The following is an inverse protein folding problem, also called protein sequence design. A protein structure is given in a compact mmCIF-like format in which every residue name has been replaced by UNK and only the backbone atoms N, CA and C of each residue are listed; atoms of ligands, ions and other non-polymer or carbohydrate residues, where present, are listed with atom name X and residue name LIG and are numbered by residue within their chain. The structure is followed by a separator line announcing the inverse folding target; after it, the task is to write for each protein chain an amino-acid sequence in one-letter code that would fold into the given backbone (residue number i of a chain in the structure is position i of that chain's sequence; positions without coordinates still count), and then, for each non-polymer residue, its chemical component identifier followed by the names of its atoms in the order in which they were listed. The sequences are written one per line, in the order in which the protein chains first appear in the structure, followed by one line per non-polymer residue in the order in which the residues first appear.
data_IF_783874126018
#
_entry.id   IF_783874126018
#
_cell.length_a   1.000
_cell.length_b   1.000
_cell.length_c   1.000
_cell.angle_alpha   90.00
_cell.angle_beta   90.00
_cell.angle_gamma   90.00
#
_symmetry.space_group_name_H-M   'P 1'
#
loop_
_entity.id
_entity.type
_entity.pdbx_description
1 polymer ?
#
# COMPACT_ATOMS: atom_id res chain seq x y z
N UNK A 1 -46.74 -56.00 46.63
CA UNK A 1 -48.14 -55.37 45.25
C UNK A 1 -48.18 -54.04 45.66
N UNK A 2 -48.30 -52.95 44.69
CA UNK A 2 -49.31 -51.32 44.10
C UNK A 2 -48.01 -51.07 43.40
N UNK A 3 -48.92 -50.55 42.78
CA UNK A 3 -48.44 -50.01 41.41
C UNK A 3 -48.07 -48.66 40.85
N UNK A 4 -47.89 -48.18 40.14
CA UNK A 4 -47.95 -46.94 39.37
C UNK A 4 -47.32 -45.40 39.95
N UNK A 5 -46.36 -45.27 39.16
CA UNK A 5 -47.04 -43.75 38.30
C UNK A 5 -45.03 -43.72 37.87
N UNK A 6 -45.50 -43.12 36.59
CA UNK A 6 -44.51 -42.42 35.58
C UNK A 6 -44.61 -40.80 35.85
N UNK A 7 -43.05 -40.22 36.20
CA UNK A 7 -43.73 -39.05 35.37
C UNK A 7 -42.21 -37.97 34.31
N UNK A 8 -42.59 -38.60 33.51
CA UNK A 8 -41.88 -37.85 32.34
C UNK A 8 -41.66 -36.17 32.99
N UNK A 9 -40.41 -35.63 32.69
CA UNK A 9 -40.35 -33.84 32.62
C UNK A 9 -39.05 -33.25 32.31
N UNK A 10 -38.95 -33.91 30.75
CA UNK A 10 -38.36 -32.39 30.15
C UNK A 10 -37.87 -31.43 30.63
N UNK A 11 -37.12 -30.48 30.89
CA UNK A 11 -36.78 -29.20 30.74
C UNK A 11 -35.09 -28.84 30.54
N UNK A 12 -34.45 -29.88 29.55
CA UNK A 12 -33.33 -28.73 29.18
C UNK A 12 -33.23 -27.61 28.80
N UNK A 13 -33.05 -26.41 29.63
CA UNK A 13 -33.47 -24.93 29.39
C UNK A 13 -31.72 -24.84 28.82
N UNK A 14 -31.89 -25.10 27.12
CA UNK A 14 -30.94 -24.55 25.94
C UNK A 14 -30.79 -22.64 26.50
N UNK A 15 -30.18 -22.00 26.93
CA UNK A 15 -29.56 -20.86 26.83
C UNK A 15 -29.25 -20.64 25.66
N UNK A 16 -30.07 -20.22 24.44
CA UNK A 16 -29.50 -19.71 23.49
C UNK A 16 -29.10 -18.45 23.70
N UNK A 17 -27.62 -17.95 24.13
CA UNK A 17 -26.74 -16.57 24.16
C UNK A 17 -26.66 -16.24 23.00
N UNK A 18 -27.99 -15.38 22.33
CA UNK A 18 -27.81 -14.96 20.81
C UNK A 18 -26.95 -13.69 21.26
N UNK A 19 -25.76 -14.82 20.37
CA UNK A 19 -24.29 -13.69 20.09
C UNK A 19 -24.48 -12.55 18.98
N UNK A 20 -24.99 -11.66 19.32
CA UNK A 20 -24.40 -10.37 18.31
C UNK A 20 -23.22 -10.37 17.79
N UNK A 21 -23.93 -10.76 16.53
CA UNK A 21 -22.78 -10.71 15.63
C UNK A 21 -22.98 -9.29 15.14
N UNK A 22 -21.56 -8.53 15.44
CA UNK A 22 -21.43 -6.97 15.26
C UNK A 22 -20.84 -7.54 13.86
N UNK A 23 -21.50 -6.73 12.47
CA UNK A 23 -20.67 -7.42 11.44
C UNK A 23 -19.20 -6.51 11.10
N UNK A 24 -18.66 -7.10 11.04
CA UNK A 24 -16.99 -7.28 10.66
C UNK A 24 -17.22 -6.04 9.80
N UNK A 25 -17.31 -5.10 9.28
CA UNK A 25 -16.40 -4.53 8.29
C UNK A 25 -15.19 -4.54 7.78
N UNK A 26 -15.64 -5.25 6.63
CA UNK A 26 -14.24 -5.27 6.23
C UNK A 26 -13.47 -4.34 6.16
N UNK A 27 -12.47 -4.31 6.56
CA UNK A 27 -10.95 -2.58 5.88
C UNK A 27 -11.14 -2.94 4.79
N UNK A 28 -11.30 -1.20 3.85
CA UNK A 28 -10.91 -1.56 2.52
C UNK A 28 -9.43 -1.81 2.18
N UNK A 29 -9.12 -2.91 0.99
CA UNK A 29 -8.09 -3.71 0.93
C UNK A 29 -7.07 -2.25 0.23
N UNK A 30 -7.57 -1.19 -0.01
CA UNK A 30 -6.76 -0.24 -0.49
C UNK A 30 -6.41 0.53 0.65
N UNK A 31 -6.89 0.81 1.66
CA UNK A 31 -6.37 1.63 3.44
C UNK A 31 -4.86 0.63 3.25
N UNK A 32 -4.57 -0.03 3.48
CA UNK A 32 -3.13 -0.80 3.19
C UNK A 32 -1.96 0.20 2.28
N UNK A 33 -2.98 0.07 1.05
CA UNK A 33 -2.39 0.84 -0.23
C UNK A 33 -1.89 2.38 0.44
N UNK A 34 -3.00 2.87 0.50
CA UNK A 34 -2.80 4.66 0.39
C UNK A 34 -2.16 4.85 2.01
N UNK A 35 -1.67 4.08 2.95
CA UNK A 35 -1.55 4.39 4.41
C UNK A 35 0.29 3.86 3.85
N UNK A 36 0.69 2.54 3.12
CA UNK A 36 1.74 2.58 2.60
C UNK A 36 2.36 4.15 1.85
N UNK A 37 1.57 5.10 0.80
CA UNK A 37 1.76 5.81 -0.04
C UNK A 37 2.21 7.07 1.13
N UNK A 38 1.13 7.42 1.93
CA UNK A 38 1.39 8.05 2.82
C UNK A 38 2.90 8.07 3.44
N UNK A 39 3.22 6.50 4.45
CA UNK A 39 4.05 6.47 5.01
C UNK A 39 5.58 6.57 3.86
N UNK A 40 5.77 6.44 2.78
CA UNK A 40 6.57 6.29 1.70
C UNK A 40 6.94 7.55 1.83
N UNK A 41 6.03 9.10 1.48
CA UNK A 41 6.34 10.21 1.67
C UNK A 41 6.74 10.72 2.63
N UNK A 42 6.25 10.50 3.80
CA UNK A 42 6.60 10.83 5.40
C UNK A 42 7.79 10.60 5.69
N UNK A 43 8.61 8.97 5.28
CA UNK A 43 9.68 8.70 5.47
C UNK A 43 10.71 8.94 4.76
N UNK A 44 11.77 9.16 5.28
CA UNK A 44 12.57 9.16 4.31
C UNK A 44 13.24 8.25 3.37
N UNK A 45 13.12 8.32 2.28
CA UNK A 45 13.11 7.37 1.44
C UNK A 45 14.29 7.44 -0.18
N UNK A 46 15.21 6.53 -0.37
CA UNK A 46 15.52 6.64 -2.33
C UNK A 46 14.74 5.60 -2.73
N UNK A 47 14.16 5.95 -3.75
CA UNK A 47 13.51 5.21 -4.86
C UNK A 47 14.86 5.19 -5.88
N UNK A 48 15.07 4.11 -6.60
CA UNK A 48 15.75 3.59 -8.05
C UNK A 48 14.13 3.13 -9.11
N UNK A 49 14.40 4.13 -10.03
CA UNK A 49 13.16 3.67 -10.72
C UNK A 49 13.36 3.17 -12.36
N UNK A 50 13.38 1.87 -12.48
CA UNK A 50 13.87 1.76 -14.26
C UNK A 50 13.03 1.88 -15.03
N UNK A 51 12.94 2.63 -16.07
CA UNK A 51 11.52 2.63 -16.84
C UNK A 51 12.43 2.04 -18.06
N UNK A 52 11.28 1.53 -18.87
CA UNK A 52 11.16 0.99 -20.23
C UNK A 52 9.98 1.61 -20.88
N UNK A 53 10.42 2.62 -21.45
CA UNK A 53 9.80 3.53 -22.04
C UNK A 53 10.18 3.83 -23.38
N UNK A 54 10.32 3.85 -24.39
CA UNK A 54 10.58 4.53 -25.48
C UNK A 54 11.01 5.82 -25.30
N UNK A 55 12.52 6.45 -26.06
CA UNK A 55 12.87 7.66 -25.47
C UNK A 55 12.95 8.51 -23.92
N UNK A 56 12.48 7.91 -23.22
CA UNK A 56 12.88 8.14 -21.68
C UNK A 56 14.06 7.46 -21.45
N UNK A 57 15.09 8.49 -20.26
CA UNK A 57 16.25 7.90 -19.98
C UNK A 57 15.57 6.19 -18.66
N UNK A 58 16.39 5.45 -19.61
CA UNK A 58 16.42 4.10 -18.89
C UNK A 58 16.31 3.74 -17.15
N UNK A 59 16.67 5.06 -16.54
CA UNK A 59 16.41 4.96 -15.11
C UNK A 59 16.38 6.37 -14.80
N UNK A 60 15.35 6.36 -13.65
CA UNK A 60 15.63 7.85 -12.75
C UNK A 60 15.63 7.65 -11.13
N UNK A 61 16.17 8.90 -10.70
CA UNK A 61 16.05 8.62 -9.07
C UNK A 61 15.33 9.37 -8.46
N UNK A 62 14.58 8.84 -7.42
CA UNK A 62 14.39 10.20 -6.57
C UNK A 62 14.34 9.67 -5.05
N UNK A 63 14.69 11.22 -4.27
CA UNK A 63 14.72 10.95 -2.85
C UNK A 63 13.88 12.00 -2.30
N UNK A 64 13.52 11.27 -1.02
CA UNK A 64 12.51 11.95 -0.09
C UNK A 64 13.84 12.00 1.26
N UNK A 65 13.85 13.25 1.36
CA UNK A 65 14.53 13.80 2.89
C UNK A 65 14.27 15.29 3.42
N UNK A 66 13.80 15.16 4.54
CA UNK A 66 13.55 16.87 4.97
C UNK A 66 12.45 17.14 4.71
N UNK A 67 11.43 16.60 4.38
CA UNK A 67 10.14 17.03 3.88
C UNK A 67 10.52 17.61 2.31
N UNK A 68 11.50 17.05 1.71
CA UNK A 68 11.68 17.52 0.30
C UNK A 68 11.64 16.38 -0.40
N UNK A 69 11.12 16.25 -1.77
CA UNK A 69 11.64 15.47 -3.15
C UNK A 69 12.45 15.86 -3.79
N UNK A 70 13.43 15.08 -3.98
CA UNK A 70 14.97 15.53 -4.59
C UNK A 70 14.96 14.45 -6.03
N UNK A 71 14.40 14.97 -7.40
CA UNK A 71 14.81 14.03 -8.22
C UNK A 71 16.11 14.25 -9.37
N UNK A 72 16.60 12.63 -9.37
CA UNK A 72 17.57 12.76 -10.55
C UNK A 72 17.12 12.76 -11.66
N UNK A 73 17.44 13.28 -12.68
CA UNK A 73 17.35 13.76 -14.28
C UNK A 73 18.50 13.44 -14.71
N UNK A 74 19.34 12.76 -15.37
CA UNK A 74 20.61 12.19 -16.08
C UNK A 74 21.54 12.04 -14.82
N UNK A 75 22.18 12.87 -14.61
CA UNK A 75 23.13 12.83 -13.90
C UNK A 75 22.92 14.49 -12.79
N UNK A 76 22.06 14.75 -12.98
CA UNK A 76 21.68 16.01 -12.03
C UNK A 76 20.78 16.14 -11.03
N UNK A 77 20.68 16.59 -10.19
CA UNK A 77 19.93 16.15 -8.89
C UNK A 77 19.12 17.89 -8.26
N UNK A 78 17.99 17.64 -8.97
CA UNK A 78 16.99 18.55 -8.61
C UNK A 78 15.77 18.62 -7.89
N UNK A 79 15.34 19.36 -7.13
CA UNK A 79 14.04 19.55 -6.43
C UNK A 79 13.03 19.25 -7.44
N UNK A 80 11.96 18.56 -6.74
CA UNK A 80 10.52 18.24 -7.63
C UNK A 80 10.15 19.42 -7.53
N UNK A 81 9.40 20.19 -8.41
CA UNK A 81 8.26 21.07 -8.29
C UNK A 81 6.99 20.82 -7.81
N UNK A 82 6.78 19.91 -7.16
CA UNK A 82 5.72 19.56 -6.74
C UNK A 82 5.88 19.10 -5.22
N UNK A 83 5.14 19.67 -4.21
CA UNK A 83 4.87 19.82 -3.18
C UNK A 83 4.43 18.96 -2.45
N UNK A 84 5.18 18.32 -1.82
CA UNK A 84 5.00 17.36 -1.17
C UNK A 84 3.75 16.81 -0.11
N UNK A 85 3.20 18.01 0.00
CA UNK A 85 1.71 18.66 1.01
C UNK A 85 0.86 18.10 0.00
N UNK A 86 1.34 18.46 -1.32
CA UNK A 86 -0.37 18.07 -2.29
C UNK A 86 -0.28 16.50 -2.83
N UNK A 87 0.88 16.00 -2.42
CA UNK A 87 0.78 13.91 -2.70
C UNK A 87 0.33 13.90 -1.52
N UNK A 88 0.17 14.33 0.00
CA UNK A 88 -0.21 13.96 1.05
C UNK A 88 -1.92 14.10 1.12
N UNK A 89 -2.10 15.08 0.53
CA UNK A 89 -3.29 15.55 0.37
C UNK A 89 -4.04 14.81 -0.40
N UNK A 90 -3.35 14.33 -1.71
CA UNK A 90 -4.00 13.67 -2.44
C UNK A 90 -4.46 11.45 -2.09
N UNK A 91 -3.70 10.99 -1.33
CA UNK A 91 -3.51 9.81 -0.46
C UNK A 91 -4.36 10.60 0.95
N UNK A 92 -4.75 11.10 1.53
CA UNK A 92 -5.39 11.45 2.20
C UNK A 92 -7.14 11.42 1.62
N UNK A 93 -7.10 11.96 0.57
CA UNK A 93 -8.46 12.33 -0.10
C UNK A 93 -9.13 10.43 -0.28
N UNK A 94 -7.89 10.07 -1.01
CA UNK A 94 -8.22 8.63 -1.49
C UNK A 94 -8.05 8.03 -0.26
N UNK A 95 -8.00 8.14 0.80
CA UNK A 95 -8.40 7.02 1.61
C UNK A 95 -9.85 7.83 2.34
N UNK A 96 -10.42 8.61 1.99
CA UNK A 96 -11.75 9.20 2.31
C UNK A 96 -12.86 8.04 1.12
N UNK A 97 -12.41 8.52 0.14
CA UNK A 97 -13.13 8.19 -0.99
C UNK A 97 -13.08 7.23 -1.63
N UNK A 98 -11.76 5.95 -1.64
CA UNK A 98 -11.44 4.62 -2.10
C UNK A 98 -12.15 4.50 -3.48
N UNK A 99 -11.81 5.69 -4.15
CA UNK A 99 -11.45 5.65 -6.04
C UNK A 99 -11.40 4.51 -6.74
N UNK A 100 -10.13 4.14 -6.10
CA UNK A 100 -9.02 3.09 -6.98
C UNK A 100 -9.98 1.74 -6.31
N UNK A 101 -9.45 0.43 -7.28
CA UNK A 101 -9.63 -0.87 -7.13
C UNK A 101 -8.36 -1.85 -6.56
N UNK A 102 -8.41 -2.03 -5.02
CA UNK A 102 -7.27 -2.48 -4.51
C UNK A 102 -7.40 -3.93 -4.46
N UNK A 103 -6.91 -4.87 -4.57
CA UNK A 103 -6.59 -6.52 -4.63
C UNK A 103 -5.69 -7.01 -3.28
N UNK A 104 -5.77 -7.68 -2.61
CA UNK A 104 -4.72 -8.42 -2.16
C UNK A 104 -4.46 -9.64 -3.19
N UNK A 105 -3.50 -9.93 -3.65
CA UNK A 105 -2.73 -10.52 -4.47
C UNK A 105 -2.35 -11.56 -3.69
N UNK A 106 -1.24 -11.48 -2.45
CA UNK A 106 -0.64 -12.81 -1.56
C UNK A 106 0.70 -12.25 -0.73
N UNK A 107 1.04 -13.28 -0.25
CA UNK A 107 2.34 -12.68 0.60
C UNK A 107 3.29 -13.35 -0.56
N UNK A 108 4.35 -12.29 -0.17
CA UNK A 108 5.85 -12.84 -0.84
C UNK A 108 6.85 -12.21 -0.34
N UNK A 109 7.98 -12.84 -0.44
CA UNK A 109 9.09 -12.25 -0.36
C UNK A 109 9.67 -11.46 -1.39
N UNK A 110 10.26 -9.88 -1.25
CA UNK A 110 10.72 -9.05 -2.32
C UNK A 110 12.29 -8.70 -1.36
N UNK A 111 12.95 -9.27 -2.47
CA UNK A 111 14.47 -8.40 -2.12
C UNK A 111 14.90 -8.97 -0.49
N UNK A 112 14.62 -9.79 -0.26
CA UNK A 112 14.77 -11.08 1.05
C UNK A 112 13.95 -10.22 2.06
N UNK A 113 13.16 -9.41 2.17
CA UNK A 113 11.87 -8.99 2.85
C UNK A 113 10.74 -9.24 2.76
N UNK A 114 10.22 -10.14 4.28
CA UNK A 114 8.65 -10.03 3.75
C UNK A 114 7.83 -9.21 4.05
N UNK A 115 6.92 -9.46 2.62
CA UNK A 115 5.97 -8.56 1.91
C UNK A 115 4.48 -8.78 2.04
N UNK A 116 3.48 -8.20 1.60
CA UNK A 116 2.24 -8.08 0.84
C UNK A 116 2.27 -7.73 -0.40
N UNK A 117 1.74 -8.42 -1.41
CA UNK A 117 1.29 -7.68 -2.52
C UNK A 117 0.03 -7.56 -3.15
N UNK A 118 0.10 -6.42 -3.46
CA UNK A 118 -1.35 -5.48 -3.79
C UNK A 118 -1.20 -5.33 -5.09
N UNK A 119 -2.44 -5.32 -6.09
CA UNK A 119 -2.72 -4.77 -7.17
C UNK A 119 -3.88 -3.54 -6.72
N UNK A 120 -3.40 -2.85 -7.76
CA UNK A 120 -4.33 -1.25 -7.42
C UNK A 120 -4.52 -0.61 -9.12
N UNK A 121 -5.99 -0.43 -9.39
CA UNK A 121 -5.94 -0.03 -10.44
C UNK A 121 -6.63 1.48 -10.20
N UNK A 122 -5.81 2.32 -10.73
CA UNK A 122 -6.42 3.89 -10.54
C UNK A 122 -7.48 4.05 -11.32
N UNK A 123 -8.84 4.60 -11.26
CA UNK A 123 -9.42 4.86 -12.48
C UNK A 123 -9.32 6.04 -12.88
N UNK A 124 -8.44 7.17 -11.77
CA UNK A 124 -8.22 8.19 -12.75
C UNK A 124 -7.28 8.43 -13.92
N UNK A 125 -6.28 8.01 -13.67
CA UNK A 125 -5.30 7.67 -14.53
C UNK A 125 -5.39 6.42 -15.38
N UNK A 126 -6.74 5.18 -15.54
CA UNK A 126 -6.60 4.73 -15.71
C UNK A 126 -5.19 3.18 -15.88
N UNK A 127 -4.28 3.46 -14.94
CA UNK A 127 -3.33 2.75 -14.81
C UNK A 127 -3.47 1.25 -13.92
N UNK A 128 -2.64 0.76 -13.82
CA UNK A 128 -2.23 -0.67 -13.03
C UNK A 128 -1.12 -0.63 -12.09
N UNK A 129 -1.09 -0.77 -10.92
CA UNK A 129 0.43 -1.08 -10.28
C UNK A 129 0.29 -1.98 -9.14
N UNK A 130 1.31 -2.68 -9.44
CA UNK A 130 1.43 -3.84 -8.25
C UNK A 130 2.68 -2.87 -7.22
N UNK A 131 2.29 -3.61 -5.83
CA UNK A 131 2.91 -2.91 -4.18
C UNK A 131 3.34 -3.95 -3.59
N UNK A 132 4.62 -3.87 -3.31
CA UNK A 132 4.90 -4.69 -2.33
C UNK A 132 5.61 -3.77 -0.84
N UNK A 133 4.29 -4.42 0.05
CA UNK A 133 4.63 -3.59 0.99
C UNK A 133 4.64 -4.66 2.55
N UNK A 134 5.85 -4.17 2.96
CA UNK A 134 6.95 -5.16 3.90
C UNK A 134 5.54 -4.65 5.18
N UNK A 135 5.78 -6.31 5.30
CA UNK A 135 4.76 -6.58 6.85
C UNK A 135 5.28 -6.27 7.85
N UNK A 136 6.37 -5.80 8.05
CA UNK A 136 7.47 -5.81 9.51
C UNK A 136 6.82 -4.05 9.78
N UNK A 137 6.79 -2.84 8.67
CA UNK A 137 7.22 -1.73 9.10
C UNK A 137 5.37 -1.13 7.67
N UNK A 138 4.83 -2.03 7.08
CA UNK A 138 3.97 -1.45 6.62
C UNK A 138 4.68 -0.43 5.45
N UNK A 139 5.93 -0.32 5.20
CA UNK A 139 6.40 0.21 4.27
C UNK A 139 6.59 -0.31 2.54
N UNK A 140 6.17 0.54 1.77
CA UNK A 140 6.29 0.12 0.27
C UNK A 140 7.70 0.15 0.34
N UNK A 141 8.32 -1.16 -0.48
CA UNK A 141 9.02 -1.46 -1.12
C UNK A 141 9.28 -1.38 -2.47
N UNK A 142 9.00 -1.82 -3.18
CA UNK A 142 8.79 -2.33 -4.08
C UNK A 142 7.43 -1.75 -4.83
N UNK A 143 7.27 -1.20 -6.11
CA UNK A 143 6.32 -0.76 -7.41
C UNK A 143 6.79 -1.19 -8.69
N UNK A 144 5.47 -1.92 -9.31
CA UNK A 144 5.92 -1.42 -10.58
C UNK A 144 4.74 -0.71 -11.13
N UNK A 145 4.92 -0.23 -11.82
CA UNK A 145 3.31 0.52 -12.75
C UNK A 145 3.17 -0.05 -14.30
N UNK A 146 2.35 -0.14 -15.11
CA UNK A 146 1.86 -0.94 -15.88
C UNK A 146 1.03 0.89 -16.93
N UNK A 147 1.98 1.04 -17.47
CA UNK A 147 1.61 2.80 -18.60
C UNK A 147 0.78 2.21 -19.53
N UNK A 148 0.74 0.77 -20.09
CA UNK A 148 -0.15 0.19 -21.28
C UNK A 148 0.88 1.00 -22.15
N UNK A 149 0.31 1.00 -23.52
CA UNK A 149 1.13 1.36 -24.86
C UNK A 149 2.43 2.02 -24.19
N UNK A 150 2.80 2.95 -23.43
CA UNK A 150 3.88 3.91 -22.99
C UNK A 150 4.66 2.88 -22.70
N UNK A 151 4.53 1.66 -21.79
CA UNK A 151 5.60 0.56 -21.18
C UNK A 151 5.31 0.24 -19.46
N UNK A 152 6.70 0.34 -18.96
CA UNK A 152 6.56 0.10 -17.75
C UNK A 152 7.58 0.38 -17.15
N UNK A 153 7.29 0.89 -15.19
CA UNK A 153 8.15 0.97 -14.28
C UNK A 153 8.58 0.20 -13.26
N UNK A 154 9.42 0.16 -13.30
CA UNK A 154 10.11 -0.60 -11.96
C UNK A 154 10.80 0.32 -10.54
N UNK A 155 10.17 0.23 -9.83
CA UNK A 155 10.60 0.86 -8.22
C UNK A 155 11.07 0.17 -7.38
N UNK A 156 12.25 0.51 -6.82
CA UNK A 156 12.94 -0.23 -5.59
C UNK A 156 12.81 0.81 -5.00
N UNK A 157 12.58 1.12 -3.23
CA UNK A 157 12.71 1.77 -2.79
C UNK A 157 13.73 1.17 -1.15
N UNK A 158 14.81 2.31 -1.04
CA UNK A 158 15.44 1.79 0.32
C UNK A 158 14.88 3.21 1.52
N UNK A 159 15.22 2.77 2.66
CA UNK A 159 14.98 3.74 3.71
C UNK A 159 16.12 3.95 4.49
N UNK A 160 17.36 3.14 4.29
CA UNK A 160 18.76 3.24 4.98
C UNK A 160 19.15 4.34 4.84
N UNK A 161 20.05 4.83 5.43
CA UNK A 161 20.67 5.86 5.42
C UNK A 161 21.00 7.32 4.19
N UNK A 162 19.46 7.28 4.01
CA UNK A 162 19.32 8.61 3.01
C UNK A 162 19.12 9.81 3.62
N UNK A 163 19.59 10.80 3.12
CA UNK A 163 19.99 11.86 3.24
C UNK A 163 19.87 13.29 1.63
N UNK A 164 19.64 14.21 1.91
CA UNK A 164 19.23 15.10 0.73
C UNK A 164 20.74 14.92 -0.01
N UNK A 165 20.55 14.87 -1.43
CA UNK A 165 21.69 14.68 -2.37
C UNK A 165 22.27 15.79 -2.36
N UNK A 166 23.61 15.90 -2.58
CA UNK A 166 24.70 16.40 -2.48
C UNK A 166 24.48 17.54 -4.27
N UNK A 167 24.64 19.06 -4.38
CA UNK A 167 25.09 19.88 -5.04
C UNK A 167 23.90 20.19 -5.90
N UNK A 168 22.54 19.87 -4.71
CA UNK A 168 20.89 20.35 -6.11
C UNK A 168 21.09 21.58 -6.38
N UNK A 169 20.61 21.49 -7.40
CA UNK A 169 20.16 23.17 -7.92
C UNK A 169 18.76 23.57 -7.46
#
# INVERSE_FOLDING_TARGET
MRTFAVKLSCFSALLLAAATITPAHAANVCDAVYLASIKFNQTPSHAYVAVHMAGLPNSMEDVFAGGVEYMKVGDQWQRSPLPQQLAMKNMQEKLKTHPDTCTVVGDQIKDGQATTLYRVHDAKMNIDTQEWIAKSSGLLVHETTDLHESGTTDTRIEYSNVQAPAGVK
#
